data_IF_908406679440
#
_entry.id   IF_908406679440
#
_cell.length_a   1.000
_cell.length_b   1.000
_cell.length_c   1.000
_cell.angle_alpha   90.00
_cell.angle_beta   90.00
_cell.angle_gamma   90.00
#
_symmetry.space_group_name_H-M   'P 1'
#
loop_
_entity.id
_entity.type
_entity.pdbx_description
1 polymer ?
#
# COMPACT_ATOMS: atom_id res chain seq x y z
N UNK A 1 -4.39 -9.31 11.93
CA UNK A 1 -3.62 -10.18 11.48
C UNK A 1 -2.59 -9.56 10.41
N UNK A 2 -3.34 -9.53 9.49
CA UNK A 2 -2.25 -9.01 8.30
C UNK A 2 -1.38 -7.72 8.27
N UNK A 3 -1.69 -6.95 9.07
CA UNK A 3 -0.80 -5.80 10.07
C UNK A 3 -0.36 -5.95 11.47
N UNK A 4 -0.66 -7.48 11.90
CA UNK A 4 0.17 -7.48 13.38
C UNK A 4 1.43 -7.56 13.88
N UNK A 5 2.23 -7.48 12.88
CA UNK A 5 3.36 -7.26 12.96
C UNK A 5 3.99 -6.15 13.25
N UNK A 6 3.19 -5.00 12.17
CA UNK A 6 3.22 -3.44 12.70
C UNK A 6 3.07 -3.56 14.63
N UNK A 7 2.31 -4.46 15.52
CA UNK A 7 2.77 -4.04 16.97
C UNK A 7 4.04 -4.12 17.21
N UNK A 8 4.86 -4.68 16.66
CA UNK A 8 6.38 -4.82 17.21
C UNK A 8 6.99 -3.30 16.36
N UNK A 9 6.98 -3.12 15.18
CA UNK A 9 7.30 -2.53 14.20
C UNK A 9 7.34 -0.48 14.04
N UNK A 10 6.02 -1.00 14.45
CA UNK A 10 5.20 0.30 13.89
C UNK A 10 4.82 0.49 12.04
N UNK A 11 3.48 1.16 12.25
CA UNK A 11 3.29 1.46 11.00
C UNK A 11 4.29 2.18 10.38
N UNK A 12 4.56 1.78 9.21
CA UNK A 12 5.91 2.52 8.17
C UNK A 12 4.85 2.99 6.72
N UNK A 13 4.64 4.24 7.14
CA UNK A 13 3.67 5.14 5.87
C UNK A 13 4.29 4.37 4.14
N UNK A 14 3.67 3.91 3.89
CA UNK A 14 4.31 3.58 2.33
C UNK A 14 4.68 4.63 1.32
N UNK A 15 3.77 5.77 1.99
CA UNK A 15 3.53 6.50 0.50
C UNK A 15 4.25 8.21 1.01
N UNK A 16 4.70 8.17 2.56
CA UNK A 16 5.22 9.51 2.81
C UNK A 16 6.69 9.71 2.88
N UNK A 17 7.71 8.77 3.04
CA UNK A 17 9.13 9.06 3.17
C UNK A 17 9.97 8.30 2.66
N UNK A 18 9.36 7.90 0.80
CA UNK A 18 11.20 7.40 0.34
C UNK A 18 12.08 8.02 0.61
N UNK A 19 12.30 9.45 1.40
CA UNK A 19 13.77 9.48 1.74
C UNK A 19 14.46 9.23 3.20
N UNK A 20 13.72 8.98 3.76
CA UNK A 20 13.67 8.56 5.02
C UNK A 20 13.78 7.36 5.82
N UNK A 21 13.05 6.23 5.02
CA UNK A 21 13.40 5.13 5.57
C UNK A 21 14.21 3.56 4.07
N UNK A 22 14.90 3.07 4.18
CA UNK A 22 15.79 2.14 3.24
C UNK A 22 14.81 0.93 3.22
N UNK A 23 14.09 0.71 2.42
CA UNK A 23 13.24 -0.27 2.19
C UNK A 23 14.01 -1.57 2.78
N UNK A 24 15.22 -2.01 2.53
CA UNK A 24 15.81 -3.21 3.26
C UNK A 24 15.33 -3.08 4.67
N UNK A 25 16.06 -2.27 4.88
CA UNK A 25 15.48 -2.08 6.44
C UNK A 25 13.77 -2.40 7.29
N UNK A 26 13.26 -2.01 6.10
CA UNK A 26 11.58 -2.34 6.13
C UNK A 26 11.41 -3.77 6.33
N UNK A 27 11.86 -4.21 5.11
CA UNK A 27 11.53 -5.69 5.12
C UNK A 27 12.67 -6.55 6.17
N UNK A 28 13.47 -6.01 6.91
CA UNK A 28 14.45 -7.04 7.97
C UNK A 28 13.81 -6.80 9.42
N UNK A 29 13.13 -5.67 9.51
CA UNK A 29 12.06 -5.22 10.67
C UNK A 29 10.96 -5.78 10.91
N UNK A 30 10.35 -6.30 9.99
CA UNK A 30 9.25 -6.93 9.58
C UNK A 30 9.29 -8.36 9.81
N UNK A 31 10.41 -8.94 9.21
CA UNK A 31 10.91 -10.13 8.90
C UNK A 31 11.76 -10.84 10.86
N UNK A 32 12.09 -9.64 11.23
CA UNK A 32 12.36 -9.84 12.88
C UNK A 32 11.10 -9.58 13.82
N UNK A 33 10.22 -8.68 13.35
CA UNK A 33 8.13 -8.83 14.08
C UNK A 33 7.99 -9.86 14.47
N UNK A 34 7.98 -10.65 13.05
CA UNK A 34 6.85 -11.98 12.39
C UNK A 34 7.53 -13.00 13.53
N UNK A 35 9.04 -13.23 13.35
CA UNK A 35 9.83 -13.99 14.35
C UNK A 35 9.27 -13.79 15.83
N UNK A 36 9.37 -12.30 16.42
CA UNK A 36 9.11 -12.17 17.51
C UNK A 36 7.54 -12.45 17.57
N UNK A 37 6.74 -12.41 16.78
CA UNK A 37 4.76 -12.95 16.99
C UNK A 37 4.67 -14.60 16.75
N UNK A 38 5.71 -15.20 15.81
CA UNK A 38 5.27 -16.85 16.17
C UNK A 38 5.63 -16.91 17.17
N UNK A 39 7.09 -16.58 18.01
CA UNK A 39 7.22 -17.06 19.51
C UNK A 39 6.11 -16.95 20.65
N UNK A 40 5.72 -15.72 20.43
CA UNK A 40 4.87 -15.07 21.10
C UNK A 40 3.52 -15.70 21.34
N UNK A 41 2.78 -16.62 20.39
CA UNK A 41 1.46 -16.48 19.74
C UNK A 41 2.21 -18.77 19.37
N UNK A 42 2.71 -19.25 20.09
CA UNK A 42 3.63 -20.34 19.57
C UNK A 42 2.51 -21.33 20.27
N UNK A 43 1.37 -21.04 21.28
CA UNK A 43 0.44 -21.79 21.65
C UNK A 43 -0.95 -21.76 20.62
N UNK A 44 -0.94 -21.30 19.41
CA UNK A 44 -2.08 -20.69 18.85
C UNK A 44 -1.63 -21.18 17.10
N UNK A 45 -1.39 -22.07 16.68
CA UNK A 45 -0.38 -22.33 15.93
C UNK A 45 -1.82 -22.50 14.16
N UNK A 46 -2.54 -22.06 14.45
CA UNK A 46 -3.44 -21.66 13.34
C UNK A 46 -3.10 -20.07 12.78
N UNK A 47 -2.64 -19.23 14.02
CA UNK A 47 -2.88 -17.95 13.78
C UNK A 47 -1.49 -17.75 13.39
N UNK A 48 -0.53 -18.42 13.94
CA UNK A 48 0.87 -18.61 13.02
C UNK A 48 0.62 -19.33 11.67
N UNK A 49 0.14 -20.06 11.32
CA UNK A 49 0.23 -20.62 10.07
C UNK A 49 -0.48 -19.00 9.04
N UNK A 50 -1.47 -18.82 9.11
CA UNK A 50 -2.70 -17.88 8.46
C UNK A 50 -1.00 -16.83 8.30
N UNK A 51 -1.12 -16.64 9.71
CA UNK A 51 0.39 -15.04 9.51
C UNK A 51 1.65 -15.46 8.17
N UNK A 52 1.79 -16.49 8.61
CA UNK A 52 3.42 -16.67 7.24
C UNK A 52 2.25 -17.12 6.36
N UNK A 53 1.31 -17.73 5.88
CA UNK A 53 0.82 -17.57 4.67
C UNK A 53 0.44 -15.99 4.28
N UNK A 54 0.15 -15.17 4.96
CA UNK A 54 -0.06 -13.74 4.75
C UNK A 54 1.40 -13.28 4.38
N UNK A 55 2.62 -13.29 5.07
CA UNK A 55 3.45 -12.70 4.74
C UNK A 55 4.24 -13.50 3.72
N UNK A 56 4.44 -14.86 3.58
CA UNK A 56 4.93 -15.44 2.76
C UNK A 56 3.94 -14.82 0.95
N UNK A 57 2.82 -14.54 0.98
CA UNK A 57 1.72 -14.53 0.21
C UNK A 57 1.76 -15.61 -0.81
N UNK A 58 1.46 -16.89 0.19
CA UNK A 58 1.65 -17.90 -0.67
C UNK A 58 0.29 -19.10 -0.76
N UNK A 59 -0.95 -18.49 -0.54
CA UNK A 59 -2.34 -18.65 -0.70
C UNK A 59 -2.90 -17.73 -1.64
N UNK A 60 -4.01 -18.14 -2.38
CA UNK A 60 -4.71 -17.08 -3.08
C UNK A 60 -5.59 -16.08 -2.05
N UNK A 61 -6.16 -16.13 -0.70
CA UNK A 61 -6.44 -15.28 -0.05
C UNK A 61 -5.77 -14.70 0.13
N UNK A 62 -4.25 -14.54 1.01
CA UNK A 62 -3.42 -13.95 1.40
C UNK A 62 -3.12 -12.68 -0.01
N UNK A 63 -3.46 -13.13 -0.99
CA UNK A 63 -2.53 -12.32 -2.26
C UNK A 63 -4.21 -11.41 -2.48
N UNK A 64 -5.00 -11.65 -2.13
CA UNK A 64 -6.47 -11.03 -2.18
C UNK A 64 -6.39 -10.29 -0.96
N UNK A 65 -6.25 -10.56 0.10
CA UNK A 65 -5.95 -9.67 1.13
C UNK A 65 -4.72 -8.49 0.68
N UNK A 66 -4.01 -8.76 0.39
CA UNK A 66 -3.21 -7.97 0.02
C UNK A 66 -3.33 -7.19 -1.24
N UNK A 67 -4.28 -7.03 -2.13
CA UNK A 67 -5.14 -6.51 -3.30
C UNK A 67 -5.94 -5.80 -2.89
N UNK A 68 -7.00 -5.88 -1.97
CA UNK A 68 -7.87 -5.45 -0.89
C UNK A 68 -7.39 -4.15 -0.47
N UNK A 69 -6.42 -4.47 0.29
CA UNK A 69 -5.37 -3.75 1.75
C UNK A 69 -4.83 -2.39 0.54
N UNK A 70 -4.13 -2.87 -0.30
CA UNK A 70 -4.25 -1.57 -1.57
C UNK A 70 -5.25 -0.67 -1.85
N UNK A 71 -6.26 -1.40 -2.30
CA UNK A 71 -7.57 -0.60 -3.20
C UNK A 71 -8.09 0.44 -2.03
N UNK A 72 -8.19 -0.30 -0.17
CA UNK A 72 -8.63 0.74 0.43
C UNK A 72 -7.98 1.94 0.92
N UNK A 73 -6.92 2.20 0.91
CA UNK A 73 -5.64 2.93 0.72
C UNK A 73 -6.22 4.03 -0.40
N UNK A 74 -7.18 4.21 -1.37
CA UNK A 74 -7.38 4.92 -2.41
C UNK A 74 -9.36 5.13 -1.72
N UNK A 75 -9.83 4.39 -1.46
CA UNK A 75 -11.13 4.59 -0.45
C UNK A 75 -11.40 5.18 0.35
N UNK A 76 -10.13 5.49 1.34
CA UNK A 76 -10.21 6.46 3.01
C UNK A 76 -9.99 7.96 1.91
N UNK A 77 -9.71 8.27 1.11
CA UNK A 77 -9.61 9.34 0.52
C UNK A 77 -10.85 10.24 0.06
N UNK A 78 -11.99 8.85 0.11
CA UNK A 78 -13.12 9.70 -0.48
C UNK A 78 -14.21 10.28 0.84
N UNK A 79 -13.92 9.94 2.05
CA UNK A 79 -15.05 10.33 3.04
C UNK A 79 -14.37 11.53 3.58
N UNK A 80 -13.06 11.66 3.70
CA UNK A 80 -12.11 12.91 4.04
C UNK A 80 -11.83 14.08 3.34
N UNK A 81 -12.51 13.92 1.90
CA UNK A 81 -12.19 14.76 1.01
C UNK A 81 -10.77 15.08 0.58
N UNK A 82 -10.53 14.10 0.47
CA UNK A 82 -8.93 14.37 0.03
C UNK A 82 -8.31 14.54 0.82
N UNK A 83 -8.26 15.47 1.87
CA UNK A 83 -7.31 16.09 2.73
C UNK A 83 -5.87 15.66 2.77
N UNK A 84 -5.42 14.37 3.12
CA UNK A 84 -4.17 13.76 2.92
C UNK A 84 -4.00 13.87 1.62
N UNK A 85 -4.27 13.84 -0.03
CA UNK A 85 -3.93 13.93 -0.66
C UNK A 85 -3.42 15.56 -1.30
N UNK A 86 -4.31 16.11 -0.57
CA UNK A 86 -4.07 17.59 -1.32
C UNK A 86 -3.24 18.33 -0.17
N UNK A 87 -2.80 17.97 0.86
CA UNK A 87 -1.58 17.94 1.85
C UNK A 87 -0.05 17.54 1.21
N UNK A 88 -0.08 16.32 0.96
CA UNK A 88 1.41 15.58 0.14
C UNK A 88 1.48 15.47 -1.20
N UNK A 89 0.70 16.25 -2.05
CA UNK A 89 0.82 15.58 -3.52
C UNK A 89 0.33 16.40 -4.21
N UNK A 90 1.10 16.29 -5.35
CA UNK A 90 0.41 16.96 -6.65
C UNK A 90 -0.73 15.98 -7.77
N UNK A 91 -1.01 16.36 -8.31
CA UNK A 91 -1.47 15.83 -9.28
C UNK A 91 -0.91 14.81 -10.15
N UNK A 92 0.58 15.17 -10.40
CA UNK A 92 1.53 14.32 -10.90
C UNK A 92 2.60 13.44 -10.45
N UNK A 93 2.72 14.20 -8.76
CA UNK A 93 3.53 13.09 -7.96
C UNK A 93 2.41 11.89 -7.41
N UNK A 94 1.34 12.24 -7.14
CA UNK A 94 0.32 11.14 -6.91
C UNK A 94 0.29 10.14 -7.91
N UNK A 95 -0.20 10.29 -9.09
CA UNK A 95 -0.15 9.55 -10.38
C UNK A 95 1.12 8.51 -10.47
N UNK A 96 1.90 9.48 -10.76
CA UNK A 96 3.50 8.63 -10.14
C UNK A 96 3.65 7.45 -9.11
N UNK A 97 3.20 8.12 -8.14
CA UNK A 97 3.39 7.30 -6.80
C UNK A 97 2.52 5.77 -7.26
N UNK A 98 1.57 5.84 -7.62
CA UNK A 98 0.36 4.85 -7.94
C UNK A 98 1.26 3.88 -8.97
N UNK A 99 1.72 4.53 -10.09
CA UNK A 99 2.74 3.99 -11.26
C UNK A 99 4.04 3.19 -10.76
N UNK A 100 4.21 3.50 -9.71
CA UNK A 100 5.91 3.00 -9.09
C UNK A 100 5.48 2.40 -8.21
N UNK A 101 4.26 2.17 -7.36
CA UNK A 101 3.75 0.95 -6.66
C UNK A 101 3.23 -0.11 -7.24
N UNK A 102 2.46 0.20 -8.48
CA UNK A 102 2.03 -1.12 -9.11
C UNK A 102 3.44 -1.85 -9.97
N UNK A 103 4.15 -1.12 -10.33
CA UNK A 103 5.16 -1.66 -10.77
C UNK A 103 6.06 -2.35 -9.90
N UNK A 104 6.22 -2.12 -9.16
CA UNK A 104 6.84 -2.66 -7.73
C UNK A 104 6.01 -3.51 -7.03
N UNK A 105 4.30 -3.78 -6.40
CA UNK A 105 3.50 -4.95 -6.17
C UNK A 105 3.10 -5.34 -7.10
N UNK A 106 2.93 -5.05 -7.74
CA UNK A 106 1.53 -5.40 -8.87
C UNK A 106 1.16 -7.02 -8.97
N UNK A 107 2.77 -8.37 -9.38
CA UNK A 107 2.86 -9.20 -9.27
C UNK A 107 2.69 -10.05 -8.41
N UNK A 108 2.62 -9.32 -6.98
CA UNK A 108 2.45 -9.98 -5.97
C UNK A 108 0.68 -10.40 -5.51
N UNK A 109 0.02 -9.78 -6.59
CA UNK A 109 -1.44 -9.85 -6.31
C UNK A 109 -1.91 -9.99 -7.89
N UNK A 110 -1.00 -10.52 -9.24
CA UNK A 110 -1.11 -10.59 -10.67
C UNK A 110 -2.78 -11.08 -10.80
N UNK A 111 -3.43 -12.40 -10.18
CA UNK A 111 -4.37 -13.08 -10.48
C UNK A 111 -5.76 -11.79 -10.68
N UNK A 112 -5.98 -10.91 -9.67
CA UNK A 112 -6.37 -9.97 -9.25
C UNK A 112 -6.60 -8.75 -10.41
N UNK A 113 -6.83 -8.39 -11.62
CA UNK A 113 -6.69 -7.65 -12.97
C UNK A 113 -7.72 -6.93 -12.81
N UNK A 114 -8.79 -7.44 -11.91
CA UNK A 114 -10.25 -6.46 -11.72
C UNK A 114 -10.04 -5.54 -10.75
N UNK A 115 -9.31 -5.85 -9.44
CA UNK A 115 -8.78 -4.92 -8.40
C UNK A 115 -7.52 -4.31 -8.88
N UNK A 116 -6.72 -4.55 -9.96
CA UNK A 116 -5.47 -3.32 -10.13
C UNK A 116 -6.33 -2.57 -10.91
N UNK A 117 -7.12 -2.90 -11.91
CA UNK A 117 -7.92 -2.18 -12.86
C UNK A 117 -8.55 -1.39 -11.86
N UNK A 118 -9.90 -1.03 -10.97
CA UNK A 118 -10.33 -0.69 -10.35
C UNK A 118 -9.21 0.58 -9.71
N UNK A 119 -8.26 0.09 -8.98
CA UNK A 119 -7.36 1.15 -8.38
C UNK A 119 -7.14 1.87 -9.58
N UNK A 120 -6.33 1.68 -9.83
CA UNK A 120 -5.86 2.34 -11.24
C UNK A 120 -6.90 3.75 -12.09
N UNK A 121 -8.28 3.25 -12.00
CA UNK A 121 -9.26 4.17 -12.46
C UNK A 121 -9.68 5.03 -10.99
N UNK A 122 -9.50 4.56 -9.80
CA UNK A 122 -9.56 5.54 -8.74
C UNK A 122 -8.42 6.02 -8.41
N UNK A 123 -7.66 6.27 -9.04
CA UNK A 123 -6.47 6.77 -8.39
C UNK A 123 -6.91 8.21 -10.06
N UNK A 124 -7.08 7.81 -11.16
CA UNK A 124 -7.22 8.86 -11.61
C UNK A 124 -8.46 9.87 -11.39
N UNK A 125 -9.46 9.33 -10.58
CA UNK A 125 -10.54 9.82 -10.22
C UNK A 125 -10.64 10.61 -8.87
N UNK A 126 -9.61 10.22 -8.17
CA UNK A 126 -9.28 10.97 -7.12
C UNK A 126 -8.25 12.26 -7.09
N UNK A 127 -7.26 11.71 -8.52
CA UNK A 127 -6.49 13.58 -8.44
C UNK A 127 -7.08 14.18 -9.34
N UNK A 128 -7.99 14.09 -10.46
CA UNK A 128 -9.24 14.83 -10.94
C UNK A 128 -10.15 15.65 -9.56
N UNK A 129 -10.70 14.92 -9.07
CA UNK A 129 -11.27 15.25 -8.07
C UNK A 129 -10.38 16.34 -7.05
N UNK A 130 -9.22 15.74 -6.53
CA UNK A 130 -8.78 16.86 -5.74
C UNK A 130 -7.40 17.14 -5.72
N UNK A 131 -7.16 16.97 -6.90
CA UNK A 131 -6.03 17.67 -6.88
C UNK A 131 -5.56 18.21 -8.72
N UNK A 132 -6.81 18.49 -8.98
CA UNK A 132 -6.45 18.94 -10.63
C UNK A 132 -6.10 20.57 -10.37
N UNK A 133 -6.27 21.43 -9.19
CA UNK A 133 -5.71 22.89 -9.11
C UNK A 133 -4.40 22.85 -8.65
N UNK A 134 -3.57 21.58 -8.68
CA UNK A 134 -2.19 21.88 -8.41
C UNK A 134 -1.51 21.03 -9.79
N UNK A 135 -2.19 20.59 -10.39
CA UNK A 135 -2.18 20.14 -11.96
C UNK A 135 -1.17 20.82 -12.54
N UNK A 136 -0.21 20.49 -13.00
CA UNK A 136 1.28 21.63 -14.28
C UNK A 136 0.53 21.73 -15.59
N UNK A 137 -0.05 23.11 -15.57
CA UNK A 137 -0.15 23.78 -16.73
C UNK A 137 0.70 23.38 -17.59
N UNK A 138 0.96 22.24 -18.85
CA UNK A 138 1.63 22.13 -20.03
C UNK A 138 2.21 23.67 -20.20
N UNK A 139 3.29 24.44 -19.71
CA UNK A 139 3.35 25.67 -20.43
C UNK A 139 3.46 24.93 -22.18
N UNK A 140 2.58 25.72 -22.56
CA UNK A 140 2.31 25.47 -24.44
C UNK A 140 4.04 26.44 -24.36
N UNK A 141 5.09 25.53 -25.01
CA UNK A 141 6.47 26.38 -25.50
C UNK A 141 5.83 27.28 -26.91
N UNK A 142 5.62 28.11 -26.79
CA UNK A 142 5.41 29.46 -28.08
C UNK A 142 6.72 29.42 -28.80
#
# INVERSE_FOLDING_TARGET
MHDDVEAYVGDTPTDMLADAFDQTTKEEREKAALHHLLLEYSDCPEYCERIKQYEDQSVPEARFVKAVDKLMVMLIHLPNQGLVLNRHYTYESFLKSEMDLMARDGFKYAEFDGIKALRHELGYLLADRYLAASRSDCVATE
#
